data_IF_770294361481
#
_entry.id   IF_770294361481
#
_cell.length_a   1.000
_cell.length_b   1.000
_cell.length_c   1.000
_cell.angle_alpha   90.00
_cell.angle_beta   90.00
_cell.angle_gamma   90.00
#
_symmetry.space_group_name_H-M   'P 1'
#
loop_
_entity.id
_entity.type
_entity.pdbx_description
1 polymer ?
#
# COMPACT_ATOMS: atom_id res chain seq x y z
N UNK A 1 5.70 -43.64 1.58
CA UNK A 1 4.95 -42.23 2.65
C UNK A 1 5.59 -41.02 1.59
N UNK A 2 4.47 -40.65 1.11
CA UNK A 2 4.38 -39.76 -0.19
C UNK A 2 4.34 -38.44 0.90
N UNK A 3 5.45 -37.69 -0.44
CA UNK A 3 5.35 -36.59 0.20
C UNK A 3 4.48 -35.46 0.25
N UNK A 4 3.86 -35.08 1.86
CA UNK A 4 3.01 -34.04 1.95
C UNK A 4 3.38 -32.51 1.24
N UNK A 5 2.80 -32.25 0.12
CA UNK A 5 2.98 -30.74 -0.03
C UNK A 5 2.27 -29.58 0.82
N UNK A 6 2.70 -29.12 1.45
CA UNK A 6 2.02 -28.09 2.33
C UNK A 6 1.88 -26.69 1.55
N UNK A 7 1.05 -26.53 0.93
CA UNK A 7 -0.02 -25.93 0.33
C UNK A 7 -0.33 -24.59 1.53
N UNK A 8 0.39 -23.60 2.18
CA UNK A 8 0.34 -22.76 2.55
C UNK A 8 -0.55 -21.59 1.95
N UNK A 9 -2.07 -21.72 2.18
CA UNK A 9 -3.00 -20.44 1.40
C UNK A 9 -2.45 -19.21 2.30
N UNK A 10 -1.82 -18.59 1.80
CA UNK A 10 -2.06 -17.00 2.75
C UNK A 10 -3.26 -16.31 2.09
N UNK A 11 -4.12 -16.47 3.12
CA UNK A 11 -5.26 -15.75 2.92
C UNK A 11 -5.14 -14.30 3.67
N UNK A 12 -4.56 -13.82 4.10
CA UNK A 12 -4.14 -12.50 4.77
C UNK A 12 -4.05 -11.93 3.68
N UNK A 13 -3.27 -12.08 2.61
CA UNK A 13 -3.39 -10.99 1.23
C UNK A 13 -4.02 -11.21 0.56
N UNK A 14 -5.05 -10.09 1.04
CA UNK A 14 -6.07 -9.29 -0.10
C UNK A 14 -4.96 -8.39 -0.67
N UNK A 15 -4.52 -9.13 -1.77
CA UNK A 15 -3.90 -8.54 -2.74
C UNK A 15 -5.08 -7.59 -3.68
N UNK A 16 -4.88 -6.19 -2.98
CA UNK A 16 -5.94 -4.96 -3.48
C UNK A 16 -5.26 -4.57 -5.17
N UNK A 17 -5.87 -5.07 -6.36
CA UNK A 17 -5.58 -4.92 -7.96
C UNK A 17 -4.90 -3.36 -7.09
N UNK A 18 -3.34 -3.45 -7.93
CA UNK A 18 -2.69 -2.15 -8.34
C UNK A 18 -3.70 -1.22 -9.08
N UNK A 19 -4.19 -1.27 -9.95
CA UNK A 19 -5.10 -0.32 -10.52
C UNK A 19 -6.63 0.23 -9.85
N UNK A 20 -6.85 -0.91 -8.58
CA UNK A 20 -8.30 -0.21 -7.67
C UNK A 20 -7.06 1.22 -6.73
N UNK A 21 -5.67 0.93 -6.50
CA UNK A 21 -4.96 1.91 -5.89
C UNK A 21 -4.95 2.82 -6.57
N UNK A 22 -4.90 3.09 -7.87
CA UNK A 22 -4.75 4.08 -8.73
C UNK A 22 -5.47 5.25 -9.51
N UNK A 23 -6.58 4.09 -9.30
CA UNK A 23 -8.14 4.82 -9.55
C UNK A 23 -8.84 5.18 -8.45
N UNK A 24 -8.02 5.02 -6.96
CA UNK A 24 -8.79 5.64 -6.02
C UNK A 24 -7.92 7.02 -5.86
N UNK A 25 -6.43 7.15 -6.16
CA UNK A 25 -5.67 8.36 -6.04
C UNK A 25 -6.24 9.26 -7.23
N UNK A 26 -6.56 8.74 -8.36
CA UNK A 26 -6.94 9.35 -9.40
C UNK A 26 -8.20 10.41 -9.06
N UNK A 27 -9.59 9.86 -8.30
CA UNK A 27 -10.56 10.24 -8.05
C UNK A 27 -10.50 11.52 -6.95
N UNK A 28 -9.39 10.90 -6.07
CA UNK A 28 -8.86 11.88 -4.91
C UNK A 28 -8.32 13.30 -5.44
N UNK A 29 -7.36 12.73 -6.65
CA UNK A 29 -6.86 14.42 -7.12
C UNK A 29 -7.85 15.14 -7.83
N UNK A 30 -8.58 14.49 -8.46
CA UNK A 30 -9.55 15.04 -9.24
C UNK A 30 -10.43 15.83 -8.20
N UNK A 31 -11.18 15.15 -7.61
CA UNK A 31 -11.79 16.48 -6.04
C UNK A 31 -11.47 17.37 -5.84
N UNK A 32 -9.96 17.27 -5.57
CA UNK A 32 -9.35 18.49 -4.59
C UNK A 32 -8.63 19.52 -5.74
N UNK A 33 -8.25 18.84 -6.95
CA UNK A 33 -7.68 19.84 -8.17
C UNK A 33 -8.89 20.39 -8.86
N UNK A 34 -9.83 19.90 -9.35
CA UNK A 34 -11.09 20.12 -9.95
C UNK A 34 -11.60 21.65 -9.78
N UNK A 35 -12.42 21.70 -8.43
CA UNK A 35 -12.94 23.13 -7.84
C UNK A 35 -11.68 24.23 -8.49
N UNK A 36 -10.20 24.11 -8.72
CA UNK A 36 -9.78 25.31 -8.76
C UNK A 36 -9.36 25.50 -10.45
N UNK A 37 -9.91 24.66 -11.33
CA UNK A 37 -9.89 24.58 -12.68
C UNK A 37 -11.07 25.35 -12.83
N UNK A 38 -12.21 24.71 -12.31
CA UNK A 38 -13.80 25.71 -12.50
C UNK A 38 -13.84 27.21 -12.38
N UNK A 39 -12.92 27.67 -11.08
CA UNK A 39 -13.30 28.77 -10.82
C UNK A 39 -12.00 29.83 -11.12
N UNK A 40 -10.90 29.43 -12.24
CA UNK A 40 -9.89 29.68 -12.77
C UNK A 40 -9.06 30.33 -11.58
N UNK A 41 -8.98 29.88 -10.67
CA UNK A 41 -8.28 30.19 -9.22
C UNK A 41 -7.05 29.87 -8.91
N UNK A 42 -5.71 30.36 -9.43
CA UNK A 42 -4.20 29.83 -9.13
C UNK A 42 -4.02 29.42 -7.81
N UNK A 43 -4.61 30.14 -7.30
CA UNK A 43 -4.67 29.94 -5.77
C UNK A 43 -4.97 28.12 -5.44
N UNK A 44 -6.63 27.97 -5.53
CA UNK A 44 -6.86 26.68 -5.84
C UNK A 44 -6.52 25.29 -5.92
N UNK A 45 -6.00 25.74 -7.07
CA UNK A 45 -5.29 24.79 -8.23
C UNK A 45 -3.90 24.50 -6.93
N UNK A 46 -2.94 25.58 -6.94
CA UNK A 46 -1.67 25.20 -6.04
C UNK A 46 -1.99 24.89 -4.81
N UNK A 47 -4.01 25.03 -4.00
CA UNK A 47 -3.71 23.98 -2.91
C UNK A 47 -3.81 22.92 -2.90
N UNK A 48 -4.63 22.56 -4.15
CA UNK A 48 -5.32 21.55 -4.28
C UNK A 48 -3.67 20.78 -4.95
N UNK A 49 -2.93 21.25 -5.77
CA UNK A 49 -0.90 20.55 -5.39
C UNK A 49 -0.53 20.22 -4.28
N UNK A 50 -0.66 20.96 -3.35
CA UNK A 50 0.34 20.95 -2.23
C UNK A 50 -0.31 19.41 -1.39
N UNK A 51 -2.19 19.26 -1.57
CA UNK A 51 -2.19 18.28 -0.69
C UNK A 51 -2.06 16.93 -1.54
N UNK A 52 -2.11 16.75 -2.53
CA UNK A 52 -2.08 15.42 -3.56
C UNK A 52 -0.54 15.26 -3.01
N UNK A 53 0.20 16.15 -3.48
CA UNK A 53 2.02 15.84 -2.86
C UNK A 53 2.54 15.24 -1.65
N UNK A 54 1.17 15.94 -0.57
CA UNK A 54 1.36 15.42 1.08
C UNK A 54 0.88 14.12 0.80
N UNK A 55 -0.06 13.92 0.42
CA UNK A 55 -0.96 12.74 0.29
C UNK A 55 -0.21 11.52 -0.47
N UNK A 56 0.58 12.04 -1.63
CA UNK A 56 1.50 10.78 -1.81
C UNK A 56 2.90 10.36 -1.26
N UNK A 57 3.58 11.67 -0.52
CA UNK A 57 4.37 11.38 0.42
C UNK A 57 3.63 10.12 1.42
N UNK A 58 2.79 10.65 1.97
CA UNK A 58 2.35 9.55 3.04
C UNK A 58 1.87 8.14 2.48
N UNK A 59 1.30 8.27 1.34
CA UNK A 59 1.28 6.84 0.33
C UNK A 59 2.90 5.94 0.52
N UNK A 60 4.05 6.59 -0.17
CA UNK A 60 5.25 6.19 0.00
C UNK A 60 5.60 5.83 1.30
N UNK A 61 5.73 6.70 2.13
CA UNK A 61 6.52 6.26 3.78
C UNK A 61 5.21 5.24 4.31
N UNK A 62 4.41 4.81 3.59
CA UNK A 62 2.97 3.70 4.21
C UNK A 62 3.21 2.23 3.13
N UNK A 63 3.87 2.30 1.93
CA UNK A 63 4.44 1.29 1.57
C UNK A 63 6.00 0.67 1.87
N UNK A 64 6.62 1.63 2.36
CA UNK A 64 7.54 1.53 2.84
C UNK A 64 8.04 0.83 4.42
N UNK A 65 6.79 1.08 4.90
CA UNK A 65 6.39 0.55 6.45
C UNK A 65 6.05 -1.03 6.23
N UNK A 66 5.43 -1.62 5.41
CA UNK A 66 4.67 -3.11 4.90
C UNK A 66 5.68 -3.90 4.21
N UNK A 67 6.91 -3.54 4.00
CA UNK A 67 7.96 -4.25 3.85
C UNK A 67 8.74 -4.94 5.12
N UNK A 68 8.40 -5.76 5.56
CA UNK A 68 9.14 -6.81 6.14
C UNK A 68 10.32 -6.57 5.86
N UNK A 69 11.65 -6.49 6.13
CA UNK A 69 12.99 -6.40 5.73
C UNK A 69 12.88 -8.12 5.65
N UNK A 70 13.61 -8.55 4.30
CA UNK A 70 13.44 -10.04 4.18
C UNK A 70 14.51 -10.66 5.67
N UNK A 71 14.79 -10.32 6.34
CA UNK A 71 15.57 -10.27 7.96
C UNK A 71 14.42 -10.42 8.73
N UNK A 72 13.77 -9.61 8.79
CA UNK A 72 12.21 -9.99 9.75
C UNK A 72 11.51 -11.05 9.41
N UNK A 73 11.42 -11.19 7.85
CA UNK A 73 10.71 -12.42 7.60
C UNK A 73 11.01 -13.92 7.59
N UNK A 74 12.74 -14.01 8.25
CA UNK A 74 13.22 -14.72 8.47
C UNK A 74 13.13 -14.94 10.05
N UNK A 75 13.52 -14.12 10.63
CA UNK A 75 13.38 -14.29 11.87
C UNK A 75 11.88 -14.85 12.21
N UNK A 76 10.68 -14.74 11.88
CA UNK A 76 9.32 -14.99 11.97
C UNK A 76 9.14 -16.42 11.29
N UNK A 77 9.89 -16.48 10.61
CA UNK A 77 10.14 -18.45 9.95
C UNK A 77 11.09 -19.25 11.20
N UNK A 78 11.82 -19.08 11.26
CA UNK A 78 12.78 -19.29 12.48
C UNK A 78 12.24 -20.11 13.70
N UNK A 79 11.11 -18.47 14.46
CA UNK A 79 10.19 -18.59 15.42
C UNK A 79 9.20 -19.49 15.25
N UNK A 80 8.39 -19.69 14.20
CA UNK A 80 7.31 -20.64 13.78
C UNK A 80 8.04 -22.03 14.09
N UNK A 81 9.19 -22.32 13.27
CA UNK A 81 9.87 -23.64 13.29
C UNK A 81 10.17 -24.28 14.29
N UNK A 82 10.62 -22.94 15.46
CA UNK A 82 11.42 -23.80 16.36
C UNK A 82 9.84 -24.15 17.48
N UNK A 83 8.86 -23.32 17.04
CA UNK A 83 7.95 -23.60 18.11
C UNK A 83 6.72 -25.34 17.59
N UNK A 84 7.14 -25.39 16.28
CA UNK A 84 6.52 -26.75 15.82
C UNK A 84 7.78 -27.87 15.86
N UNK A 85 8.83 -27.87 16.16
CA UNK A 85 9.62 -28.87 16.53
C UNK A 85 9.57 -29.06 18.23
N UNK A 86 8.67 -28.60 18.65
CA UNK A 86 8.41 -29.06 20.19
C UNK A 86 7.14 -29.70 20.59
#
# INVERSE_FOLDING_TARGET
MAPLTFRIIDSRHKHVPLWLGVLRWSIFASIVFAPGLLVESDAMQWAGFVVILGGVQIAVLGSTSEELTIEQARLRLDEIEAKTST
#
